data_IF_493561141826
#
_entry.id   IF_493561141826
#
_cell.length_a   1.000
_cell.length_b   1.000
_cell.length_c   1.000
_cell.angle_alpha   90.00
_cell.angle_beta   90.00
_cell.angle_gamma   90.00
#
_symmetry.space_group_name_H-M   'P 1'
#
loop_
_entity.id
_entity.type
_entity.pdbx_description
1 polymer ?
#
# COMPACT_ATOMS: atom_id res chain seq x y z
N UNK A 1 3.05 -5.59 12.46
CA UNK A 1 2.27 -5.04 11.56
C UNK A 1 1.09 -5.59 10.77
N UNK A 2 1.79 -6.27 9.48
CA UNK A 2 1.04 -6.72 8.43
C UNK A 2 0.07 -7.74 9.33
N UNK A 3 0.43 -8.78 10.49
CA UNK A 3 -0.76 -9.19 11.10
C UNK A 3 -1.87 -8.80 11.69
N UNK A 4 -1.64 -7.39 12.23
CA UNK A 4 -2.63 -6.57 12.98
C UNK A 4 -3.70 -6.43 11.94
N UNK A 5 -2.64 -5.84 10.50
CA UNK A 5 -4.36 -5.48 9.26
C UNK A 5 -4.82 -6.71 9.19
N UNK A 6 -4.26 -7.77 8.62
CA UNK A 6 -4.78 -9.06 8.38
C UNK A 6 -6.00 -9.28 9.60
N UNK A 7 -5.88 -9.23 10.97
CA UNK A 7 -6.81 -9.16 12.26
C UNK A 7 -7.87 -8.10 11.59
N UNK A 8 -7.43 -6.75 11.72
CA UNK A 8 -8.62 -5.75 11.31
C UNK A 8 -9.54 -5.71 9.98
N UNK A 9 -8.78 -6.41 8.67
CA UNK A 9 -9.77 -6.58 7.39
C UNK A 9 -10.35 -7.95 7.80
N UNK A 10 -10.19 -8.92 8.48
CA UNK A 10 -10.97 -9.78 8.97
C UNK A 10 -11.91 -9.51 9.61
N UNK A 11 -12.06 -8.53 10.76
CA UNK A 11 -13.17 -8.23 11.33
C UNK A 11 -13.96 -7.09 10.58
N UNK A 12 -13.74 -6.44 9.11
CA UNK A 12 -14.44 -5.56 8.42
C UNK A 12 -15.30 -6.54 7.88
N UNK A 13 -14.52 -7.52 7.11
CA UNK A 13 -14.83 -8.39 6.12
C UNK A 13 -16.13 -9.55 6.98
N UNK A 14 -15.78 -9.70 8.19
CA UNK A 14 -17.36 -10.31 8.85
C UNK A 14 -18.50 -9.22 9.00
N UNK A 15 -18.26 -8.25 9.13
CA UNK A 15 -19.09 -6.84 9.34
C UNK A 15 -19.63 -6.64 8.41
N UNK A 16 -19.27 -7.43 6.90
CA UNK A 16 -19.80 -7.17 5.71
C UNK A 16 -19.73 -5.39 5.15
N UNK A 17 -18.93 -4.88 5.95
CA UNK A 17 -18.37 -3.42 5.68
C UNK A 17 -17.33 -3.05 4.72
N UNK A 18 -16.37 -4.09 3.77
CA UNK A 18 -15.19 -3.90 3.07
C UNK A 18 -15.42 -3.61 2.12
N UNK A 19 -16.54 -2.78 1.74
CA UNK A 19 -17.20 -1.73 0.65
C UNK A 19 -17.60 -0.68 1.14
N UNK A 20 -17.15 -0.25 2.49
CA UNK A 20 -17.63 1.31 3.49
C UNK A 20 -16.58 1.25 4.21
N UNK A 21 -15.21 0.40 4.35
CA UNK A 21 -14.41 0.95 5.70
C UNK A 21 -13.14 0.53 4.62
N UNK A 22 -12.26 1.56 4.72
CA UNK A 22 -10.58 1.59 4.23
C UNK A 22 -10.18 1.48 5.36
N UNK A 23 -9.17 0.56 4.95
CA UNK A 23 -7.76 -0.20 5.89
C UNK A 23 -6.68 0.15 5.68
N UNK A 24 -6.23 1.30 6.27
CA UNK A 24 -5.06 2.57 6.14
C UNK A 24 -3.87 2.02 7.18
N UNK A 25 -2.67 1.68 6.27
CA UNK A 25 -1.12 2.06 7.44
C UNK A 25 -0.45 3.42 6.97
N UNK A 26 -0.23 3.91 7.89
CA UNK A 26 0.47 4.88 7.69
C UNK A 26 1.85 4.80 8.93
N UNK A 27 2.66 4.36 7.80
CA UNK A 27 4.65 4.13 8.61
C UNK A 27 5.24 3.20 7.65
N UNK A 28 6.33 3.17 7.56
CA UNK A 28 7.03 2.09 7.22
C UNK A 28 7.02 1.51 5.82
N UNK A 29 5.56 1.62 5.19
CA UNK A 29 5.88 1.25 4.14
C UNK A 29 6.35 1.84 2.39
N UNK A 30 6.94 1.24 1.79
CA UNK A 30 7.85 1.03 0.67
C UNK A 30 7.59 0.27 -0.52
N UNK A 31 8.34 0.16 -1.76
CA UNK A 31 8.02 -0.44 -2.36
C UNK A 31 8.40 -2.26 -2.23
N UNK A 32 9.43 -2.52 -1.67
CA UNK A 32 9.57 -3.59 -1.04
C UNK A 32 9.00 -4.61 0.07
N UNK A 33 7.69 -3.30 0.20
CA UNK A 33 7.16 -4.42 1.46
C UNK A 33 5.12 -4.10 1.26
N UNK A 34 5.66 -3.51 0.48
CA UNK A 34 3.53 -2.65 0.15
C UNK A 34 2.48 -3.89 -0.47
N UNK A 35 3.67 -4.49 -1.11
CA UNK A 35 2.55 -5.64 -1.64
C UNK A 35 2.09 -6.79 -0.47
N UNK A 36 3.13 -7.08 0.79
CA UNK A 36 2.84 -7.76 2.17
C UNK A 36 1.72 -7.05 2.88
N UNK A 37 1.10 -6.02 3.11
CA UNK A 37 -0.07 -5.31 3.70
C UNK A 37 -1.14 -4.79 2.85
N UNK A 38 -1.22 -5.02 1.17
CA UNK A 38 -2.08 -5.63 0.50
C UNK A 38 -2.15 -6.89 0.53
N UNK A 39 -1.97 -7.71 0.21
CA UNK A 39 -2.23 -9.09 0.92
C UNK A 39 -3.09 -9.07 2.00
N UNK A 40 -2.54 -8.63 3.30
CA UNK A 40 -2.98 -8.83 4.38
C UNK A 40 -4.24 -7.55 4.36
N UNK A 41 -4.81 -7.08 3.64
CA UNK A 41 -6.26 -6.73 3.31
C UNK A 41 -5.37 -4.70 3.78
N UNK A 42 -4.76 -4.38 3.82
CA UNK A 42 -4.77 -2.71 3.50
C UNK A 42 -5.43 -2.26 2.18
N UNK A 43 -5.77 -1.56 1.93
CA UNK A 43 -6.98 -0.88 1.57
C UNK A 43 -5.89 0.56 0.45
N UNK A 44 -5.39 1.42 1.33
CA UNK A 44 -4.72 3.08 1.50
C UNK A 44 -3.71 2.60 2.54
N UNK A 45 -2.35 3.19 1.71
CA UNK A 45 -0.93 3.13 2.40
C UNK A 45 -0.39 4.77 2.63
N UNK A 46 -0.07 5.24 3.40
CA UNK A 46 0.63 6.67 3.27
C UNK A 46 2.31 6.53 3.45
N UNK A 47 2.95 7.29 2.98
CA UNK A 47 4.28 6.87 1.88
C UNK A 47 4.87 8.46 1.80
N UNK A 48 5.82 8.72 2.78
CA UNK A 48 6.27 9.93 3.14
C UNK A 48 8.19 9.74 2.21
N UNK A 49 8.88 9.10 3.31
CA UNK A 49 10.27 9.15 3.45
C UNK A 49 10.63 8.43 1.71
N UNK A 50 10.12 6.72 1.99
CA UNK A 50 10.59 6.55 0.52
C UNK A 50 10.26 7.15 -1.02
N UNK A 51 9.37 8.31 -0.87
CA UNK A 51 9.15 9.44 -1.96
C UNK A 51 9.74 10.53 -1.97
N UNK A 52 10.74 10.62 -0.87
CA UNK A 52 11.44 12.01 -0.76
C UNK A 52 12.28 12.23 0.03
N UNK A 53 13.27 10.94 -0.14
CA UNK A 53 14.62 10.13 0.17
C UNK A 53 15.26 9.29 -0.66
N UNK A 54 16.52 9.57 -0.91
CA UNK A 54 17.26 8.57 -1.69
C UNK A 54 18.34 8.17 -1.09
N UNK A 55 19.18 7.38 -1.58
CA UNK A 55 20.79 7.47 -1.05
C UNK A 55 21.53 8.25 -0.69
N UNK A 56 21.67 9.54 -1.54
CA UNK A 56 22.35 10.78 -1.59
C UNK A 56 21.42 12.03 -0.43
N UNK A 57 20.42 11.61 0.02
CA UNK A 57 19.36 12.43 0.88
C UNK A 57 18.38 12.84 0.29
N UNK A 58 17.57 14.22 0.28
CA UNK A 58 16.40 14.36 0.01
C UNK A 58 16.23 14.28 -1.60
N UNK A 59 15.76 13.92 -2.59
CA UNK A 59 15.12 13.93 -3.22
C UNK A 59 15.05 15.88 -4.06
N UNK A 60 15.52 15.74 -5.01
CA UNK A 60 14.83 16.96 -5.66
C UNK A 60 14.16 17.37 -6.46
N UNK A 61 13.52 18.36 -5.68
CA UNK A 61 11.70 18.74 -7.05
C UNK A 61 12.29 19.02 -8.16
N UNK A 62 11.94 19.23 -9.24
CA UNK A 62 11.77 19.13 -10.78
C UNK A 62 12.94 18.29 -11.52
N UNK A 63 13.66 17.19 -10.77
CA UNK A 63 14.70 16.88 -11.59
C UNK A 63 14.10 15.48 -11.94
N UNK A 64 12.69 14.93 -11.70
CA UNK A 64 11.99 13.81 -12.01
C UNK A 64 12.27 12.55 -11.21
N UNK A 65 12.71 12.52 -10.05
CA UNK A 65 13.10 11.60 -8.73
C UNK A 65 12.28 11.24 -7.96
N UNK A 66 11.53 11.96 -7.89
CA UNK A 66 10.04 12.31 -6.96
C UNK A 66 8.92 11.13 -7.38
N UNK A 67 9.09 11.83 -9.22
CA UNK A 67 8.24 11.33 -10.01
C UNK A 67 8.46 9.66 -10.68
N UNK A 68 9.81 9.23 -10.38
CA UNK A 68 10.23 7.82 -10.52
C UNK A 68 9.73 7.23 -9.17
N UNK A 69 10.32 7.51 -8.64
CA UNK A 69 9.63 7.19 -6.85
C UNK A 69 8.51 6.77 -7.03
N UNK A 70 7.29 7.61 -6.99
CA UNK A 70 6.37 7.35 -7.18
C UNK A 70 5.95 6.45 -8.29
N UNK A 71 6.13 6.45 -9.35
CA UNK A 71 6.27 5.06 -10.34
C UNK A 71 6.48 3.97 -9.67
N UNK A 72 7.60 3.67 -9.62
CA UNK A 72 7.97 2.31 -9.17
C UNK A 72 7.01 1.93 -7.98
N UNK A 73 6.64 2.55 -7.10
CA UNK A 73 5.85 2.38 -5.80
C UNK A 73 4.46 1.75 -6.43
N UNK A 74 3.99 2.77 -7.34
CA UNK A 74 2.63 2.18 -8.16
C UNK A 74 2.79 1.08 -8.66
N UNK A 75 3.54 0.96 -9.51
CA UNK A 75 3.68 -0.49 -9.86
C UNK A 75 3.76 -1.65 -9.57
N UNK A 76 4.21 -1.38 -7.99
CA UNK A 76 4.48 -2.36 -7.31
C UNK A 76 3.12 -2.58 -6.81
N UNK A 77 2.11 -1.88 -6.18
CA UNK A 77 1.13 -1.47 -5.87
C UNK A 77 -0.13 -2.29 -6.44
N UNK A 78 0.33 -1.70 -8.29
CA UNK A 78 -1.32 -2.57 -9.11
C UNK A 78 -0.88 -3.70 -9.25
N UNK A 79 0.68 -4.44 -9.22
CA UNK A 79 0.93 -5.75 -9.26
C UNK A 79 0.20 -6.52 -8.53
N UNK A 80 0.45 -6.33 -6.76
CA UNK A 80 0.24 -6.82 -5.27
C UNK A 80 -1.56 -6.57 -6.08
N UNK A 81 -1.83 -5.17 -6.31
CA UNK A 81 -3.71 -5.33 -6.55
C UNK A 81 -4.57 -6.48 -7.34
N UNK A 82 -3.50 -6.46 -8.46
CA UNK A 82 -4.00 -7.44 -10.28
C UNK A 82 -4.20 -9.14 -9.15
N UNK A 83 -3.03 -9.10 -8.29
CA UNK A 83 -2.93 -10.47 -7.50
C UNK A 83 -3.81 -11.03 -6.48
N UNK A 84 -3.92 -9.87 -5.31
CA UNK A 84 -4.89 -10.41 -4.12
C UNK A 84 -6.24 -9.63 -4.33
N UNK A 85 -6.31 -8.47 -5.01
CA UNK A 85 -8.11 -7.94 -5.18
C UNK A 85 -9.10 -8.38 -6.13
N UNK A 86 -9.93 -8.54 -5.66
CA UNK A 86 -10.78 -8.31 -6.74
C UNK A 86 -11.08 -7.10 -7.93
N UNK A 87 -11.48 -6.91 -8.38
CA UNK A 87 -12.12 -5.62 -9.25
C UNK A 87 -12.65 -4.66 -8.78
N UNK A 88 -13.45 -4.98 -7.87
CA UNK A 88 -14.16 -4.43 -6.48
C UNK A 88 -13.12 -3.65 -5.45
N UNK A 89 -12.22 -4.19 -5.24
CA UNK A 89 -11.16 -3.81 -4.50
C UNK A 89 -11.12 -4.88 -3.17
N UNK A 90 -11.83 -6.38 -3.26
CA UNK A 90 -12.13 -6.61 -2.30
C UNK A 90 -10.59 -8.16 -2.28
N UNK A 91 -10.37 -8.14 -0.97
CA UNK A 91 -9.71 -9.29 -1.00
C UNK A 91 -10.20 -10.63 -1.64
N UNK A 92 -8.81 -10.94 -2.53
CA UNK A 92 -9.46 -12.62 -3.09
C UNK A 92 -9.01 -13.54 -1.93
N UNK A 93 -9.77 -14.76 -1.75
CA UNK A 93 -9.80 -15.95 -0.84
C UNK A 93 -8.77 -16.68 -1.46
#
# INVERSE_FOLDING_TARGET
MVRTIRKLHDMIAEAGMEGQIELMEDGGLNAGNVAEFIAAGMTVGEVSSPLLKGPQGKLKPGTGEIAAAVSKLRAVMDAASDQYRTAEGRLRD
#
